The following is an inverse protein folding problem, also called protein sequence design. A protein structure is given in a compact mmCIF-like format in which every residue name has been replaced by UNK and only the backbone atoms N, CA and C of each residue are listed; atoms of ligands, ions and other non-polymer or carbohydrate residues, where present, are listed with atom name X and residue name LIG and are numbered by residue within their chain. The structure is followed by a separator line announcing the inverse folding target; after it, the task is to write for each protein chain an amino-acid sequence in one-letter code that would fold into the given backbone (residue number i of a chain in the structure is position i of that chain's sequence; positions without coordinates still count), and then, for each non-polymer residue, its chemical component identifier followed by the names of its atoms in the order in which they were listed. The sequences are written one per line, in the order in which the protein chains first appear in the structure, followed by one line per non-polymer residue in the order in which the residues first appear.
data_IF_372761077978
#
_entry.id   IF_372761077978
#
_cell.length_a   1.000
_cell.length_b   1.000
_cell.length_c   1.000
_cell.angle_alpha   90.00
_cell.angle_beta   90.00
_cell.angle_gamma   90.00
#
_symmetry.space_group_name_H-M   'P 1'
#
loop_
_entity.id
_entity.type
_entity.pdbx_description
1 polymer ?
#
# COMPACT_ATOMS: atom_id res chain seq x y z
N UNK A 1 35.25 -40.04 54.98
CA UNK A 1 36.96 -40.45 54.54
C UNK A 1 37.18 -41.48 53.29
N UNK A 2 37.90 -41.00 52.28
CA UNK A 2 38.60 -41.55 51.32
C UNK A 2 37.06 -42.11 49.94
N UNK A 3 37.02 -41.41 49.29
CA UNK A 3 37.77 -41.43 47.12
C UNK A 3 38.29 -42.73 46.63
N UNK A 4 37.80 -42.87 45.55
CA UNK A 4 38.13 -43.36 44.10
C UNK A 4 37.30 -44.40 43.17
N UNK A 5 37.14 -43.93 42.35
CA UNK A 5 37.40 -43.60 40.91
C UNK A 5 37.67 -44.92 40.07
N UNK A 6 36.98 -44.92 38.87
CA UNK A 6 36.92 -45.56 37.78
C UNK A 6 36.68 -45.36 36.97
N UNK A 7 36.16 -44.11 36.09
CA UNK A 7 36.48 -44.09 34.47
C UNK A 7 35.95 -45.36 33.63
N UNK A 8 35.88 -45.03 32.22
CA UNK A 8 35.49 -44.33 30.91
C UNK A 8 34.55 -44.81 30.32
N UNK A 9 33.70 -44.44 29.01
CA UNK A 9 34.66 -43.98 27.89
C UNK A 9 33.12 -43.32 27.41
N UNK A 10 33.86 -41.69 26.55
CA UNK A 10 33.85 -40.77 25.39
C UNK A 10 32.57 -41.33 24.35
N UNK A 11 31.73 -40.52 23.67
CA UNK A 11 32.12 -39.31 23.31
C UNK A 11 30.96 -38.39 22.70
N UNK A 12 31.27 -36.93 23.05
CA UNK A 12 30.99 -35.99 22.15
C UNK A 12 29.95 -35.93 21.13
N UNK A 13 29.16 -34.57 21.00
CA UNK A 13 28.55 -33.56 19.99
C UNK A 13 28.54 -32.17 20.43
N UNK A 14 29.13 -31.11 20.27
CA UNK A 14 29.09 -30.19 20.06
C UNK A 14 27.87 -29.69 19.36
N UNK A 15 26.84 -28.47 20.16
CA UNK A 15 26.01 -27.75 19.15
C UNK A 15 25.74 -26.77 20.11
N UNK A 16 26.08 -25.63 19.65
CA UNK A 16 25.55 -24.32 19.15
C UNK A 16 24.97 -23.30 20.27
N UNK A 17 25.32 -22.61 20.82
CA UNK A 17 24.79 -21.40 21.66
C UNK A 17 23.12 -20.56 20.69
N UNK A 18 22.10 -20.61 20.80
CA UNK A 18 21.06 -20.21 20.23
C UNK A 18 20.74 -18.72 21.02
N UNK A 19 21.72 -18.02 20.04
CA UNK A 19 21.49 -16.22 21.01
C UNK A 19 19.88 -16.21 20.76
N UNK A 20 19.22 -15.88 21.27
CA UNK A 20 18.02 -15.19 21.27
C UNK A 20 18.19 -13.74 21.49
N UNK A 21 18.49 -13.19 19.83
CA UNK A 21 17.97 -12.31 19.17
C UNK A 21 16.71 -11.33 19.40
N UNK A 22 16.35 -10.80 20.24
CA UNK A 22 15.02 -9.87 20.22
C UNK A 22 15.25 -9.08 18.82
N UNK A 23 14.36 -8.95 17.89
CA UNK A 23 14.36 -7.81 17.02
C UNK A 23 13.22 -6.89 17.44
N UNK A 24 13.64 -5.75 18.17
CA UNK A 24 12.87 -4.75 18.80
C UNK A 24 12.82 -4.21 17.36
N UNK A 25 11.47 -4.08 17.00
CA UNK A 25 10.83 -3.82 15.47
C UNK A 25 10.77 -2.15 16.42
N UNK A 26 11.52 -1.38 15.68
CA UNK A 26 11.57 0.10 15.99
C UNK A 26 10.07 0.74 15.30
N UNK A 27 9.16 1.45 15.66
CA UNK A 27 7.93 1.97 15.34
C UNK A 27 8.95 2.97 13.93
N UNK A 28 8.35 2.45 12.90
CA UNK A 28 8.93 3.09 11.72
C UNK A 28 8.84 4.47 12.09
N UNK A 29 9.84 5.41 12.08
CA UNK A 29 10.20 6.54 12.75
C UNK A 29 8.99 7.71 11.84
N UNK A 30 8.39 8.19 12.78
CA UNK A 30 7.17 9.03 12.64
C UNK A 30 7.48 10.31 11.43
N UNK A 31 8.44 10.07 10.46
CA UNK A 31 8.54 10.99 9.76
C UNK A 31 6.80 10.35 8.45
N UNK A 32 5.70 11.96 8.28
CA UNK A 32 4.72 11.63 7.64
C UNK A 32 5.06 11.31 6.39
N UNK A 33 4.42 9.75 5.40
CA UNK A 33 4.21 9.15 4.32
C UNK A 33 3.27 9.93 3.44
N UNK A 34 3.26 9.22 2.34
CA UNK A 34 2.00 9.13 1.55
C UNK A 34 1.26 7.89 1.39
N UNK A 35 0.12 7.55 2.01
CA UNK A 35 -0.96 6.71 2.34
C UNK A 35 -2.10 7.01 1.42
N UNK A 36 -2.74 5.88 1.13
CA UNK A 36 -4.35 5.54 0.69
C UNK A 36 -5.16 6.25 1.75
N UNK A 37 -5.86 7.08 1.45
CA UNK A 37 -6.70 7.83 2.36
C UNK A 37 -8.06 7.51 2.10
N UNK A 38 -8.59 7.41 0.97
CA UNK A 38 -10.10 7.13 0.73
C UNK A 38 -10.25 6.34 -0.58
N UNK A 39 -11.12 5.21 -0.75
CA UNK A 39 -11.27 4.56 -2.09
C UNK A 39 -12.57 4.92 -2.50
N UNK A 40 -13.52 5.45 -3.38
CA UNK A 40 -14.71 5.16 -4.19
C UNK A 40 -14.58 4.02 -4.95
N UNK A 41 -14.62 3.10 -5.15
CA UNK A 41 -14.61 1.45 -5.71
C UNK A 41 -16.13 1.35 -6.34
N UNK A 42 -17.33 1.62 -5.53
CA UNK A 42 -18.73 1.54 -6.59
C UNK A 42 -18.94 2.48 -6.11
N UNK A 43 -18.99 3.00 -8.32
CA UNK A 43 -19.50 4.65 -8.61
C UNK A 43 -21.06 4.49 -8.95
N UNK A 44 -21.57 5.52 -8.35
CA UNK A 44 -22.81 5.63 -7.86
C UNK A 44 -23.29 6.01 -9.32
N UNK A 45 -25.22 5.24 -9.02
CA UNK A 45 -25.25 5.09 -10.05
C UNK A 45 -25.51 3.81 -11.34
N UNK A 46 -26.06 3.67 -11.99
CA UNK A 46 -25.53 2.31 -12.89
C UNK A 46 -24.45 1.96 -13.27
N UNK A 47 -23.85 1.49 -13.83
CA UNK A 47 -22.50 0.69 -14.22
C UNK A 47 -22.25 1.18 -15.41
N UNK A 48 -22.78 1.65 -16.53
CA UNK A 48 -22.59 1.92 -17.42
C UNK A 48 -21.53 2.88 -18.49
N UNK A 49 -20.54 2.45 -17.99
CA UNK A 49 -18.99 2.40 -18.29
C UNK A 49 -18.52 4.03 -19.40
N UNK A 50 -20.13 5.11 -19.07
CA UNK A 50 -19.89 6.88 -19.32
C UNK A 50 -18.53 6.56 -18.92
N UNK A 51 -18.20 7.84 -19.41
CA UNK A 51 -16.77 8.47 -18.35
C UNK A 51 -17.27 9.21 -17.36
N UNK A 52 -18.43 9.51 -16.85
CA UNK A 52 -18.76 10.50 -15.74
C UNK A 52 -18.81 9.35 -14.56
N UNK A 53 -19.27 8.32 -14.61
CA UNK A 53 -19.24 6.71 -13.96
C UNK A 53 -18.04 6.51 -14.24
N UNK A 54 -17.19 6.11 -14.62
CA UNK A 54 -15.56 5.60 -14.53
C UNK A 54 -14.71 7.17 -14.11
N UNK A 55 -15.29 8.03 -13.93
CA UNK A 55 -14.86 9.23 -12.94
C UNK A 55 -14.84 9.38 -11.10
N UNK A 56 -15.90 8.66 -11.52
CA UNK A 56 -16.54 8.17 -10.20
C UNK A 56 -15.97 7.35 -8.85
N UNK A 57 -15.31 6.87 -9.86
CA UNK A 57 -14.43 5.85 -9.20
C UNK A 57 -13.03 5.83 -9.26
N UNK A 58 -12.38 6.08 -8.03
CA UNK A 58 -11.19 6.77 -7.72
C UNK A 58 -10.43 6.11 -6.65
N UNK A 59 -9.38 6.53 -6.12
CA UNK A 59 -8.31 6.62 -4.92
C UNK A 59 -7.69 7.62 -4.88
N UNK A 60 -8.18 8.23 -3.79
CA UNK A 60 -7.25 9.15 -2.69
C UNK A 60 -6.14 9.16 -2.33
N UNK A 61 -5.03 9.90 -2.44
CA UNK A 61 -3.59 9.57 -1.36
C UNK A 61 -3.56 10.60 -0.73
N UNK A 62 -2.66 10.07 0.34
CA UNK A 62 -2.81 12.02 0.98
C UNK A 62 -1.18 11.98 1.49
N UNK A 63 -0.73 13.02 1.69
CA UNK A 63 0.89 13.04 2.45
C UNK A 63 0.92 13.65 3.80
N UNK A 64 0.37 12.71 4.56
CA UNK A 64 0.79 13.03 5.97
C UNK A 64 2.01 13.78 6.44
N UNK A 65 3.27 13.66 5.95
CA UNK A 65 4.14 14.51 6.37
C UNK A 65 4.10 16.20 6.30
N UNK A 66 4.72 16.60 6.56
CA UNK A 66 5.62 18.41 6.62
C UNK A 66 6.07 18.90 5.62
N UNK A 67 6.42 18.22 4.45
CA UNK A 67 7.09 18.07 3.33
C UNK A 67 6.56 17.69 2.14
N UNK A 68 6.61 18.03 0.56
CA UNK A 68 6.07 17.70 -0.36
C UNK A 68 6.93 16.57 -0.72
N UNK A 69 6.36 15.59 -1.64
CA UNK A 69 6.80 14.38 -2.05
C UNK A 69 6.77 14.25 -3.39
N UNK A 70 7.99 13.62 -4.07
CA UNK A 70 7.87 13.36 -5.38
C UNK A 70 7.08 11.95 -5.76
N UNK A 71 6.40 11.63 -6.70
CA UNK A 71 5.90 10.39 -6.84
C UNK A 71 6.26 9.61 -8.02
N UNK A 72 7.28 10.64 -8.60
CA UNK A 72 7.58 9.78 -9.84
C UNK A 72 8.16 8.61 -9.68
N UNK A 73 7.41 7.80 -10.94
CA UNK A 73 7.75 6.30 -10.72
C UNK A 73 7.07 5.63 -9.81
N UNK A 74 6.27 6.16 -8.81
CA UNK A 74 5.35 5.69 -8.29
C UNK A 74 4.60 4.57 -8.51
N UNK A 75 3.55 3.74 -7.85
CA UNK A 75 2.66 2.86 -9.01
C UNK A 75 1.60 2.68 -7.84
N UNK A 76 0.48 3.23 -8.15
CA UNK A 76 -1.15 2.81 -7.85
C UNK A 76 -1.74 1.52 -8.64
N UNK A 77 -2.01 0.15 -7.86
CA UNK A 77 -3.30 -0.87 -8.16
C UNK A 77 -3.33 -1.45 -7.51
N UNK A 78 -4.63 -2.81 -7.98
CA UNK A 78 -5.27 -3.37 -8.11
C UNK A 78 -4.57 -4.87 -7.60
N UNK A 79 -5.64 -6.05 -7.35
CA UNK A 79 -4.96 -7.05 -7.03
C UNK A 79 -4.95 -7.99 -8.52
N UNK A 80 -5.53 -7.18 -9.55
CA UNK A 80 -5.69 -7.71 -11.04
C UNK A 80 -4.41 -7.16 -11.99
N UNK A 81 -3.50 -6.51 -11.34
CA UNK A 81 -2.85 -5.75 -12.04
C UNK A 81 -2.82 -4.67 -13.06
N UNK A 82 -4.22 -3.70 -12.57
CA UNK A 82 -3.96 -2.80 -13.39
C UNK A 82 -3.24 -1.62 -12.80
N UNK A 83 -2.11 -1.00 -13.55
CA UNK A 83 -1.18 -0.43 -12.85
C UNK A 83 -1.53 1.26 -13.46
N UNK A 84 -1.36 2.17 -12.95
CA UNK A 84 -1.56 3.89 -12.82
C UNK A 84 0.04 4.21 -12.39
N UNK A 85 1.10 4.53 -13.26
CA UNK A 85 2.31 4.66 -12.81
C UNK A 85 2.01 6.38 -12.64
N UNK A 86 2.71 6.97 -11.46
CA UNK A 86 2.59 8.54 -11.50
C UNK A 86 3.42 9.11 -12.36
N UNK A 87 3.66 10.10 -13.32
CA UNK A 87 4.46 10.90 -13.83
C UNK A 87 5.23 11.74 -13.29
N UNK A 88 6.27 12.60 -13.57
CA UNK A 88 6.57 13.48 -12.63
C UNK A 88 5.54 14.89 -11.89
N UNK A 89 5.39 13.93 -10.83
CA UNK A 89 4.23 15.01 -9.76
C UNK A 89 4.78 14.82 -8.84
N UNK A 90 4.52 15.99 -7.45
CA UNK A 90 4.81 16.10 -6.63
C UNK A 90 3.30 16.07 -5.42
N UNK A 91 3.27 15.55 -4.36
CA UNK A 91 1.88 15.84 -3.67
C UNK A 91 2.78 16.75 -2.23
N UNK A 92 1.82 18.03 -2.37
CA UNK A 92 2.01 18.93 -1.18
C UNK A 92 2.51 18.71 0.43
N UNK A 93 2.72 18.64 1.29
CA UNK A 93 2.46 18.29 2.92
C UNK A 93 0.96 18.82 2.99
N UNK A 94 0.43 17.84 3.89
CA UNK A 94 -0.83 17.52 4.49
C UNK A 94 -1.78 17.85 3.16
N UNK A 95 -1.54 17.66 1.56
CA UNK A 95 -2.20 17.99 0.77
C UNK A 95 -2.73 16.05 -0.09
N UNK A 96 -3.96 16.29 -0.42
CA UNK A 96 -4.59 15.23 -1.28
C UNK A 96 -4.45 14.94 -2.97
N UNK A 97 -4.40 14.13 -3.11
CA UNK A 97 -4.43 14.14 -5.02
C UNK A 97 -5.10 12.46 -5.16
N UNK A 98 -6.23 12.76 -5.84
CA UNK A 98 -7.24 11.88 -6.30
C UNK A 98 -6.69 11.04 -7.51
N UNK A 99 -7.10 9.76 -7.91
CA UNK A 99 -6.86 9.16 -9.13
C UNK A 99 -7.88 8.32 -9.78
N UNK A 100 -8.56 9.18 -10.40
CA UNK A 100 -9.99 8.79 -11.33
C UNK A 100 -9.62 7.20 -12.08
N UNK A 101 -10.49 6.43 -12.38
CA UNK A 101 -10.26 5.42 -13.22
C UNK A 101 -10.15 5.91 -14.88
N UNK A 102 -11.60 6.75 -14.96
CA UNK A 102 -11.70 7.36 -16.36
C UNK A 102 -10.98 8.42 -16.96
N UNK A 103 -11.38 9.07 -17.96
CA UNK A 103 -10.42 9.92 -18.69
C UNK A 103 -10.59 11.17 -18.52
N UNK A 104 -9.62 12.43 -18.64
CA UNK A 104 -9.93 14.00 -18.00
C UNK A 104 -8.57 14.34 -18.14
N UNK A 105 -8.50 15.53 -18.06
CA UNK A 105 -7.00 16.44 -17.81
C UNK A 105 -6.92 16.61 -16.27
N UNK A 106 -5.59 15.69 -16.35
CA UNK A 106 -4.35 15.96 -15.22
C UNK A 106 -4.12 17.31 -14.72
N UNK A 107 -4.56 17.55 -13.11
CA UNK A 107 -4.35 18.50 -12.17
C UNK A 107 -3.22 18.39 -11.43
N UNK A 108 -3.10 19.37 -9.85
CA UNK A 108 -1.81 19.24 -9.40
C UNK A 108 -3.00 17.87 -8.06
N UNK A 109 -4.12 18.00 -8.25
CA UNK A 109 -4.91 17.39 -7.22
C UNK A 109 -5.59 16.46 -7.78
N UNK A 110 -5.72 16.34 -9.28
CA UNK A 110 -6.71 15.22 -9.90
C UNK A 110 -5.79 14.21 -11.07
N UNK A 111 -5.47 12.90 -11.45
CA UNK A 111 -5.03 12.62 -11.85
C UNK A 111 -5.94 11.33 -12.54
N UNK A 112 -5.66 11.30 -14.02
CA UNK A 112 -6.70 9.93 -14.30
C UNK A 112 -5.84 9.06 -15.08
N UNK A 113 -6.47 7.40 -14.97
CA UNK A 113 -5.85 6.48 -15.51
C UNK A 113 -5.90 6.20 -16.50
N UNK A 114 -7.23 7.35 -17.58
CA UNK A 114 -7.47 6.82 -18.84
C UNK A 114 -8.43 5.51 -19.06
N UNK A 115 -8.91 4.67 -18.43
CA UNK A 115 -9.57 3.94 -18.71
C UNK A 115 -10.94 3.83 -19.53
N UNK A 116 -11.21 2.87 -19.66
CA UNK A 116 -12.61 2.85 -21.03
C UNK A 116 -13.90 1.45 -19.82
N UNK A 117 -12.93 0.97 -18.70
CA UNK A 117 -13.84 0.29 -18.12
C UNK A 117 -12.79 0.74 -16.79
N UNK A 118 -14.03 0.34 -15.42
CA UNK A 118 -14.05 0.13 -13.63
C UNK A 118 -12.62 -0.80 -13.67
N UNK A 119 -11.89 -0.67 -12.40
CA UNK A 119 -10.83 -1.14 -12.22
C UNK A 119 -10.98 -1.64 -10.71
N UNK A 120 -11.65 -1.01 -10.02
CA UNK A 120 -11.67 -1.39 -8.66
C UNK A 120 -13.19 -1.99 -8.26
N UNK A 121 -12.70 -3.21 -7.88
CA UNK A 121 -14.07 -4.50 -8.00
C UNK A 121 -14.80 -3.74 -6.62
N UNK A 122 -16.31 -4.33 -7.03
CA UNK A 122 -17.49 -3.70 -6.14
C UNK A 122 -17.26 -4.76 -4.44
N UNK A 123 -16.69 -6.40 -5.22
CA UNK A 123 -16.83 -7.51 -4.20
C UNK A 123 -16.13 -7.30 -3.40
N UNK A 124 -15.01 -7.15 -3.68
CA UNK A 124 -13.57 -7.64 -3.20
C UNK A 124 -12.34 -6.87 -3.71
N UNK A 125 -11.63 -6.45 -2.93
CA UNK A 125 -10.18 -5.65 -4.19
C UNK A 125 -9.01 -5.34 -3.13
N UNK A 126 -8.45 -4.68 -3.25
CA UNK A 126 -7.18 -4.46 -2.61
C UNK A 126 -5.82 -3.12 -3.42
N UNK A 127 -6.48 -1.98 -3.29
CA UNK A 127 -5.19 -0.61 -3.89
C UNK A 127 -4.34 -0.83 -3.36
N UNK A 128 -3.10 -0.66 -3.78
CA UNK A 128 -1.73 -0.95 -3.46
C UNK A 128 -0.94 -0.08 -3.95
N UNK A 129 -0.30 0.84 -3.01
CA UNK A 129 0.23 1.87 -3.52
C UNK A 129 2.35 1.54 -3.10
N UNK A 130 2.63 1.57 -4.21
CA UNK A 130 4.69 1.21 -3.93
C UNK A 130 5.18 2.50 -4.45
N UNK A 131 6.46 2.63 -4.26
CA UNK A 131 7.20 3.44 -4.74
C UNK A 131 7.84 2.88 -6.18
N UNK A 132 8.69 4.00 -6.71
CA UNK A 132 9.41 3.49 -7.88
C UNK A 132 10.13 2.50 -7.66
N UNK A 133 10.97 2.25 -6.85
CA UNK A 133 11.81 0.77 -6.03
C UNK A 133 10.96 -0.53 -6.43
N UNK A 134 9.57 -0.40 -6.30
CA UNK A 134 8.63 -1.50 -6.04
C UNK A 134 8.17 -1.74 -4.32
N UNK A 135 8.92 -0.94 -3.92
CA UNK A 135 8.71 -1.21 -2.37
C UNK A 135 7.54 -0.41 -2.01
N UNK A 136 6.68 -1.73 -1.04
CA UNK A 136 5.39 -1.28 -0.58
C UNK A 136 5.43 0.02 -0.12
N UNK A 137 4.48 1.27 0.02
CA UNK A 137 3.99 1.93 0.59
C UNK A 137 2.72 2.33 1.89
N UNK A 138 1.52 1.30 0.97
CA UNK A 138 0.26 1.35 1.91
C UNK A 138 -0.52 0.57 0.74
N UNK A 139 -1.60 -0.01 1.36
CA UNK A 139 -2.65 -0.61 0.81
C UNK A 139 -4.10 -0.35 1.59
N UNK A 140 -5.01 -0.62 0.98
CA UNK A 140 -6.36 -0.45 1.12
C UNK A 140 -7.60 -1.41 0.83
N UNK A 141 -7.75 -2.13 1.87
CA UNK A 141 -8.49 -3.54 0.75
C UNK A 141 -9.88 -3.29 1.69
N UNK A 142 -10.95 -3.89 0.50
CA UNK A 142 -12.57 -3.92 0.95
C UNK A 142 -13.37 -4.67 0.67
N UNK A 143 -14.61 -5.18 1.34
CA UNK A 143 -15.71 -6.10 0.62
C UNK A 143 -16.93 -5.87 0.73
N UNK A 144 -17.72 -6.19 -0.05
CA UNK A 144 -19.07 -6.12 -0.11
C UNK A 144 -19.61 -5.86 1.65
N UNK A 145 -18.92 -6.30 2.61
CA UNK A 145 -19.41 -5.49 4.21
C UNK A 145 -18.88 -4.08 4.35
N UNK A 146 -18.05 -3.18 3.59
CA UNK A 146 -17.63 -1.78 3.19
C UNK A 146 -18.99 -1.13 2.76
N UNK A 147 -19.42 0.31 2.83
CA UNK A 147 -20.33 1.09 1.78
C UNK A 147 -19.33 0.63 0.71
N UNK A 148 -20.55 1.97 -0.37
CA UNK A 148 -19.56 2.17 -1.78
C UNK A 148 -18.09 2.79 -1.78
N UNK A 149 -17.75 3.48 -0.81
CA UNK A 149 -16.37 3.90 -0.34
C UNK A 149 -15.76 3.17 0.87
N UNK A 150 -14.91 3.82 1.02
CA UNK A 150 -13.88 3.20 2.20
C UNK A 150 -12.92 4.31 2.45
N UNK A 151 -12.66 4.86 3.56
CA UNK A 151 -11.80 5.48 4.14
C UNK A 151 -10.61 4.54 4.75
N UNK A 152 -9.71 5.15 4.97
CA UNK A 152 -8.30 3.92 5.08
C UNK A 152 -7.16 5.34 5.83
#
# INVERSE_FOLDING_TARGET
MRTKSIRAVLPALAGAALLTGTVFSTPAQAAGGVTIYHVWFDSPGSDNRSNSSLNAEWVQIKNTGGSAVSLKGWVLKDTSNHRYVFKSVKIGAHKTMKVHTGRGTDTASDKYQNRRAYVWNNTSDTATLTKASGAKVDSCSWTTRDPSDKYC
#
